data_IF_440145663297
#
_entry.id   IF_440145663297
#
_cell.length_a   1.000
_cell.length_b   1.000
_cell.length_c   1.000
_cell.angle_alpha   90.00
_cell.angle_beta   90.00
_cell.angle_gamma   90.00
#
_symmetry.space_group_name_H-M   'P 1'
#
loop_
_entity.id
_entity.type
_entity.pdbx_description
1 polymer ?
#
# COMPACT_ATOMS: atom_id res chain seq x y z
N UNK A 1 9.12 -32.74 -2.36
CA UNK A 1 8.44 -31.36 -3.07
C UNK A 1 7.68 -30.59 -1.92
N UNK A 2 8.65 -29.30 -1.76
CA UNK A 2 8.16 -27.91 -0.95
C UNK A 2 6.87 -27.57 -1.79
N UNK A 3 5.87 -28.11 -0.85
CA UNK A 3 4.40 -27.31 -1.08
C UNK A 3 4.56 -25.60 -0.91
N UNK A 4 4.83 -24.77 -1.62
CA UNK A 4 4.80 -23.57 -1.73
C UNK A 4 3.06 -22.87 -1.32
N UNK A 5 2.64 -22.81 -0.22
CA UNK A 5 1.65 -22.24 0.39
C UNK A 5 1.55 -20.90 0.20
N UNK A 6 1.68 -20.49 -0.65
CA UNK A 6 0.91 -18.79 -0.95
C UNK A 6 0.12 -18.78 0.10
N UNK A 7 0.53 -18.18 1.14
CA UNK A 7 -0.94 -17.63 2.10
C UNK A 7 -1.55 -16.86 1.61
N UNK A 8 -2.67 -16.51 1.12
CA UNK A 8 -3.75 -15.42 0.34
C UNK A 8 -4.11 -15.06 1.49
N UNK A 9 -4.46 -15.20 2.83
CA UNK A 9 -4.98 -14.45 3.72
C UNK A 9 -4.20 -13.71 4.41
N UNK A 10 -2.30 -13.51 4.48
CA UNK A 10 -1.80 -12.92 5.26
C UNK A 10 -1.63 -11.89 4.01
N UNK A 11 -1.17 -11.96 2.69
CA UNK A 11 -1.21 -10.90 1.39
C UNK A 11 -3.03 -10.14 2.15
N UNK A 12 -4.08 -10.57 2.17
CA UNK A 12 -5.18 -9.84 2.33
C UNK A 12 -4.78 -8.66 3.96
N UNK A 13 -4.40 -9.54 4.69
CA UNK A 13 -4.34 -8.93 5.78
C UNK A 13 -2.90 -7.73 5.94
N UNK A 14 -2.34 -8.00 5.05
CA UNK A 14 -0.81 -6.86 4.70
C UNK A 14 -1.20 -5.79 4.30
N UNK A 15 -2.53 -6.17 2.57
CA UNK A 15 -3.05 -4.94 2.34
C UNK A 15 -3.95 -4.09 2.99
N UNK A 16 -5.23 -5.05 3.86
CA UNK A 16 -5.61 -3.66 4.64
C UNK A 16 -4.74 -3.25 5.94
N UNK A 17 -3.76 -3.77 6.24
CA UNK A 17 -2.94 -3.20 7.35
C UNK A 17 -2.52 -1.89 6.66
N UNK A 18 -1.59 -2.31 5.31
CA UNK A 18 -1.40 -0.53 4.82
C UNK A 18 -1.97 0.02 4.04
N UNK A 19 -3.46 0.02 3.90
CA UNK A 19 -4.36 0.77 3.76
C UNK A 19 -4.65 1.77 5.11
N UNK A 20 -5.24 1.09 6.08
CA UNK A 20 -5.04 1.94 7.54
C UNK A 20 -4.28 2.49 8.04
N UNK A 21 -2.48 2.39 7.83
CA UNK A 21 -1.77 2.97 8.04
C UNK A 21 -1.99 4.17 6.97
N UNK A 22 -1.67 3.88 6.33
CA UNK A 22 -2.03 5.38 4.63
C UNK A 22 -3.39 6.31 5.11
N UNK A 23 -4.50 5.88 6.11
CA UNK A 23 -5.18 6.36 5.88
C UNK A 23 -4.76 7.22 7.46
N UNK A 24 -4.37 6.36 8.34
CA UNK A 24 -3.53 7.29 9.86
C UNK A 24 -2.49 8.43 9.03
N UNK A 25 -1.71 8.10 8.29
CA UNK A 25 -0.69 8.74 8.31
C UNK A 25 -1.34 9.95 7.60
N UNK A 26 -2.34 10.07 6.53
CA UNK A 26 -2.91 11.16 6.28
C UNK A 26 -3.91 12.17 6.76
N UNK A 27 -4.40 11.57 7.93
CA UNK A 27 -5.35 12.30 9.40
C UNK A 27 -3.73 12.92 9.99
N UNK A 28 -3.09 12.19 10.56
CA UNK A 28 -1.60 13.04 11.34
C UNK A 28 -1.12 13.90 10.64
N UNK A 29 -0.54 13.94 9.55
CA UNK A 29 -0.28 15.24 8.85
C UNK A 29 -1.60 16.52 8.85
N UNK A 30 -2.93 16.17 8.23
CA UNK A 30 -3.50 17.13 9.00
C UNK A 30 -3.64 17.46 9.91
N UNK A 31 -4.02 16.78 10.92
CA UNK A 31 -3.65 17.21 12.02
C UNK A 31 -3.04 18.35 13.01
N UNK A 32 -1.71 17.67 12.44
CA UNK A 32 -0.12 18.60 12.44
C UNK A 32 -0.06 19.88 11.41
N UNK A 33 -0.86 19.81 10.41
CA UNK A 33 -1.19 21.30 9.66
C UNK A 33 -2.32 22.17 10.49
N UNK A 34 -3.15 21.50 10.85
CA UNK A 34 -4.03 22.53 11.68
C UNK A 34 -3.70 22.51 13.07
N UNK A 35 -3.10 21.95 13.84
CA UNK A 35 -2.15 23.03 14.65
C UNK A 35 -0.84 23.71 14.66
N UNK A 36 -0.49 23.24 13.46
CA UNK A 36 0.30 24.59 13.33
C UNK A 36 0.18 26.03 12.58
N UNK A 37 -1.25 26.02 11.73
CA UNK A 37 -1.73 27.19 11.61
C UNK A 37 -2.09 27.84 12.38
N UNK A 38 -1.89 27.36 13.80
CA UNK A 38 -2.70 28.49 14.94
C UNK A 38 -1.38 29.08 15.31
N UNK A 39 -0.49 28.89 15.35
CA UNK A 39 1.18 29.23 15.33
C UNK A 39 1.70 30.31 14.20
N UNK A 40 1.25 29.74 13.32
CA UNK A 40 1.41 30.00 11.73
C UNK A 40 2.13 31.68 11.94
N UNK A 41 1.03 32.37 12.73
CA UNK A 41 1.15 33.50 12.66
C UNK A 41 1.78 34.35 13.49
N UNK A 42 2.79 33.61 14.54
CA UNK A 42 4.05 34.02 14.91
C UNK A 42 5.13 33.87 14.70
N UNK A 43 5.24 33.13 13.65
CA UNK A 43 6.17 32.57 12.96
C UNK A 43 7.40 33.59 12.19
N UNK A 44 8.51 33.78 12.19
CA UNK A 44 9.16 34.60 11.21
C UNK A 44 9.07 33.90 10.19
N UNK A 45 9.21 34.55 8.64
CA UNK A 45 9.05 34.29 7.41
C UNK A 45 9.99 33.25 7.15
N UNK A 46 10.64 32.69 7.31
CA UNK A 46 11.78 31.81 7.27
C UNK A 46 11.63 30.61 7.60
N UNK A 47 10.60 30.38 9.43
CA UNK A 47 10.11 29.19 9.59
C UNK A 47 8.88 29.15 8.73
N UNK A 48 8.36 29.94 8.35
CA UNK A 48 7.43 29.53 7.35
C UNK A 48 7.32 29.16 5.91
N UNK A 49 8.51 29.48 5.21
CA UNK A 49 9.03 28.61 4.57
C UNK A 49 9.44 27.57 4.40
N UNK A 50 10.13 27.36 5.28
CA UNK A 50 10.77 25.67 5.64
C UNK A 50 9.32 24.69 6.54
N UNK A 51 8.71 25.39 6.40
CA UNK A 51 7.42 24.82 7.21
C UNK A 51 6.78 24.32 5.47
N UNK A 52 6.51 25.19 4.71
CA UNK A 52 5.31 24.92 3.34
C UNK A 52 6.10 23.72 2.65
N UNK A 53 7.86 23.88 2.57
CA UNK A 53 8.18 23.29 1.79
C UNK A 53 8.48 21.88 2.39
N UNK A 54 8.24 21.31 3.58
CA UNK A 54 8.26 20.27 4.57
C UNK A 54 7.03 19.47 4.49
N UNK A 55 5.96 20.07 4.49
CA UNK A 55 4.81 20.38 4.63
C UNK A 55 3.91 19.28 2.47
N UNK A 56 5.15 19.88 1.79
CA UNK A 56 4.45 19.83 0.30
C UNK A 56 5.12 18.39 -0.06
N UNK A 57 6.15 18.02 0.56
CA UNK A 57 7.33 17.01 0.71
C UNK A 57 6.40 15.29 1.44
N UNK A 58 5.63 15.76 2.57
CA UNK A 58 5.02 14.95 3.39
C UNK A 58 3.66 14.44 2.49
N UNK A 59 3.29 15.60 2.12
CA UNK A 59 1.78 15.28 1.19
C UNK A 59 1.89 14.74 0.01
N UNK A 60 3.20 15.01 -0.87
CA UNK A 60 3.42 14.27 -1.99
C UNK A 60 3.60 12.91 -1.58
N UNK A 61 4.61 12.70 -0.46
CA UNK A 61 4.44 10.94 -0.20
C UNK A 61 3.60 10.15 0.70
N UNK A 62 2.52 10.96 0.76
CA UNK A 62 1.24 10.49 1.35
C UNK A 62 0.49 10.36 0.12
N UNK A 63 0.41 10.84 -1.17
CA UNK A 63 -0.22 10.86 -2.34
C UNK A 63 0.45 9.94 -3.14
N UNK A 64 1.62 9.15 -2.54
CA UNK A 64 2.21 8.06 -3.24
C UNK A 64 1.64 6.56 -2.67
N UNK A 65 1.45 6.94 -1.56
CA UNK A 65 1.15 5.31 -0.93
C UNK A 65 -0.44 4.57 -1.46
N UNK A 66 -1.10 5.27 -1.70
CA UNK A 66 -2.26 4.52 -2.13
C UNK A 66 -1.89 4.18 -3.66
N UNK A 67 -1.04 4.87 -4.39
CA UNK A 67 -0.74 4.40 -5.75
C UNK A 67 0.55 3.10 -5.82
N UNK A 68 1.06 2.95 -4.20
CA UNK A 68 2.28 1.91 -4.04
C UNK A 68 1.46 0.42 -3.45
N UNK A 69 -0.12 1.01 -2.73
CA UNK A 69 -0.86 0.03 -2.48
C UNK A 69 -1.46 -0.83 -3.65
N UNK A 70 -2.17 -0.29 -4.49
CA UNK A 70 -3.16 -0.43 -5.59
C UNK A 70 -1.68 -1.07 -6.79
N UNK A 71 -0.82 -1.30 -6.70
CA UNK A 71 0.84 -1.87 -7.50
C UNK A 71 0.53 -3.09 -6.57
N UNK A 72 0.80 -3.29 -5.57
CA UNK A 72 0.96 -4.11 -4.57
C UNK A 72 0.10 -5.47 -4.75
N UNK A 73 -1.62 -4.74 -4.71
CA UNK A 73 -2.77 -5.10 -5.28
C UNK A 73 -2.77 -6.00 -6.72
N UNK A 74 -2.43 -5.50 -7.12
CA UNK A 74 -2.42 -5.91 -8.84
C UNK A 74 -1.39 -7.15 -8.84
N UNK A 75 -0.08 -7.04 -8.27
CA UNK A 75 1.28 -8.04 -8.23
C UNK A 75 0.03 -9.08 -7.28
N UNK A 76 -0.28 -9.11 -6.23
CA UNK A 76 -0.81 -9.93 -5.68
C UNK A 76 -1.77 -10.99 -6.39
N UNK A 77 -2.89 -10.03 -7.18
CA UNK A 77 -3.73 -10.94 -8.04
C UNK A 77 -3.03 -11.64 -8.84
N UNK A 78 -1.87 -10.82 -9.50
CA UNK A 78 -1.65 -11.62 -10.70
C UNK A 78 -0.68 -12.58 -10.18
N UNK A 79 -0.13 -13.12 -9.34
CA UNK A 79 0.36 -14.18 -8.64
C UNK A 79 -0.63 -14.89 -7.98
N UNK A 80 -1.90 -14.93 -7.42
CA UNK A 80 -2.99 -15.72 -7.30
C UNK A 80 -3.37 -16.15 -8.60
N UNK A 81 -3.83 -15.10 -9.48
CA UNK A 81 -4.36 -16.28 -11.04
C UNK A 81 -3.36 -16.84 -11.28
N UNK A 82 -2.14 -16.58 -11.13
CA UNK A 82 -0.83 -17.58 -11.77
C UNK A 82 -1.03 -19.24 -11.35
N UNK A 83 -1.26 -18.86 -9.93
CA UNK A 83 -1.18 -19.93 -8.59
C UNK A 83 -2.41 -20.91 -9.86
N UNK A 84 -3.56 -20.49 -9.63
CA UNK A 84 -4.81 -21.08 -9.51
C UNK A 84 -4.36 -22.10 -11.46
N UNK A 85 -3.87 -20.86 -12.56
CA UNK A 85 -4.14 -21.21 -13.61
C UNK A 85 -3.10 -22.81 -13.97
N UNK A 86 -2.19 -22.77 -12.55
CA UNK A 86 -0.95 -23.63 -12.61
C UNK A 86 -1.70 -25.48 -12.14
N UNK A 87 -2.55 -24.83 -11.01
CA UNK A 87 -2.97 -25.92 -10.53
C UNK A 87 -4.18 -26.30 -11.26
N UNK A 88 -5.18 -26.09 -12.04
CA UNK A 88 -6.10 -25.88 -12.77
C UNK A 88 -5.15 -26.86 -14.23
N UNK A 89 -4.41 -26.10 -14.76
CA UNK A 89 -3.52 -27.09 -15.82
C UNK A 89 -2.86 -27.92 -15.33
N UNK A 90 -1.99 -28.39 -14.52
CA UNK A 90 -1.61 -29.75 -13.92
C UNK A 90 -2.45 -30.89 -13.64
N UNK A 91 -4.04 -30.29 -12.96
CA UNK A 91 -5.00 -31.14 -13.07
C UNK A 91 -5.24 -31.95 -14.02
N UNK A 92 -5.42 -30.88 -15.11
CA UNK A 92 -5.86 -31.36 -16.36
C UNK A 92 -4.96 -32.03 -17.04
N UNK A 93 -3.92 -31.90 -17.08
CA UNK A 93 -2.42 -32.40 -17.90
C UNK A 93 -2.97 -34.43 -17.40
N UNK A 94 -2.97 -34.50 -16.03
CA UNK A 94 -2.58 -35.91 -15.12
C UNK A 94 -3.96 -36.46 -15.14
N UNK A 95 -5.18 -35.66 -15.49
CA UNK A 95 -6.56 -36.76 -16.24
C UNK A 95 -6.66 -36.86 -17.61
N UNK A 96 -5.95 -35.93 -18.17
CA UNK A 96 -5.81 -36.76 -20.01
C UNK A 96 -5.01 -37.50 -20.28
N UNK A 97 -3.81 -38.29 -19.18
CA UNK A 97 -3.14 -39.22 -19.55
C UNK A 97 -3.46 -40.21 -18.94
N UNK A 98 -4.64 -40.29 -18.07
CA UNK A 98 -5.17 -41.55 -17.98
C UNK A 98 -5.25 -42.89 -18.86
N UNK A 99 -4.31 -43.50 -19.32
CA UNK A 99 -4.40 -44.94 -19.85
C UNK A 99 -4.60 -45.77 -18.83
#
# INVERSE_FOLDING_TARGET
MTQYDFSFSAADATRDQMAAITLRMQTMLQELDNSVRGSLQQWTSAARDQYNVSQAKWNAAANEMPKCLNRAEIALNEISNGYLRVEHTGVNMWQGTGL
#
